data_IF_081324841347
#
_entry.id   IF_081324841347
#
_cell.length_a   1.000
_cell.length_b   1.000
_cell.length_c   1.000
_cell.angle_alpha   90.00
_cell.angle_beta   90.00
_cell.angle_gamma   90.00
#
_symmetry.space_group_name_H-M   'P 1'
#
loop_
_entity.id
_entity.type
_entity.pdbx_description
1 polymer ?
#
# COMPACT_ATOMS: atom_id res chain seq x y z
N UNK A 1 23.58 -4.31 -9.33
CA UNK A 1 24.00 -3.48 -10.84
C UNK A 1 23.16 -2.47 -11.08
N UNK A 2 23.87 -1.43 -11.56
CA UNK A 2 22.87 -0.40 -12.11
C UNK A 2 22.02 -0.35 -13.61
N UNK A 3 20.85 0.07 -13.74
CA UNK A 3 20.20 0.25 -14.59
C UNK A 3 19.53 1.06 -15.13
N UNK A 4 19.33 2.07 -16.27
CA UNK A 4 18.79 3.26 -16.87
C UNK A 4 17.75 2.79 -17.25
N UNK A 5 16.05 3.08 -16.95
CA UNK A 5 15.16 2.54 -17.97
C UNK A 5 14.70 3.13 -18.68
N UNK A 6 15.32 4.82 -18.98
CA UNK A 6 14.76 6.00 -19.52
C UNK A 6 13.50 6.51 -19.83
N UNK A 7 12.43 6.04 -18.31
CA UNK A 7 11.47 6.56 -18.04
C UNK A 7 11.14 6.54 -16.69
N UNK A 8 10.44 7.25 -16.05
CA UNK A 8 9.77 7.24 -15.00
C UNK A 8 9.17 6.07 -13.75
N UNK A 9 8.59 5.79 -14.43
CA UNK A 9 8.50 4.37 -13.48
C UNK A 9 8.85 2.84 -14.17
N UNK A 10 9.40 1.71 -13.11
CA UNK A 10 9.41 0.83 -13.70
C UNK A 10 8.26 -0.14 -14.39
N UNK A 11 7.48 -0.02 -13.46
CA UNK A 11 5.60 -0.68 -14.44
C UNK A 11 4.42 -0.41 -13.67
N UNK A 12 3.63 -0.32 -14.82
CA UNK A 12 2.52 0.65 -13.82
C UNK A 12 1.38 -0.85 -13.75
N UNK A 13 0.81 -0.56 -12.43
CA UNK A 13 0.34 -0.99 -11.70
C UNK A 13 -1.74 -1.35 -12.21
N UNK A 14 -2.62 -1.76 -12.75
CA UNK A 14 -3.09 -1.84 -12.60
C UNK A 14 -4.38 -2.44 -11.47
N UNK A 15 -5.33 -1.35 -10.74
CA UNK A 15 -6.00 -2.15 -9.71
C UNK A 15 -7.76 -2.28 -10.50
N UNK A 16 -8.00 -2.85 -10.51
CA UNK A 16 -9.80 -2.86 -10.64
C UNK A 16 -10.91 -3.54 -9.60
N UNK A 17 -11.76 -2.84 -9.52
CA UNK A 17 -12.94 -3.22 -8.56
C UNK A 17 -14.23 -3.45 -8.70
N UNK A 18 -15.14 -4.12 -8.97
CA UNK A 18 -16.73 -3.72 -8.99
C UNK A 18 -17.02 -2.49 -8.61
N UNK A 19 -18.02 -1.98 -9.51
CA UNK A 19 -18.66 -0.68 -8.54
C UNK A 19 -18.87 -0.14 -7.26
N UNK A 20 -19.60 -1.47 -6.66
CA UNK A 20 -20.31 -1.74 -5.57
C UNK A 20 -19.18 -2.56 -4.70
N UNK A 21 -17.98 -2.69 -4.92
CA UNK A 21 -17.07 -3.51 -3.75
C UNK A 21 -15.48 -3.13 -3.87
N UNK A 22 -15.15 -3.25 -2.47
CA UNK A 22 -13.72 -2.91 -2.18
C UNK A 22 -12.84 -4.03 -2.73
N UNK A 23 -12.57 -5.21 -3.02
CA UNK A 23 -12.22 -6.16 -3.21
C UNK A 23 -11.87 -6.26 -4.68
N UNK A 24 -10.27 -6.44 -4.94
CA UNK A 24 -9.42 -6.13 -6.01
C UNK A 24 -10.12 -7.55 -6.72
N UNK A 25 -10.35 -7.05 -8.44
CA UNK A 25 -9.87 -8.35 -9.05
C UNK A 25 -8.57 -8.59 -8.86
N UNK A 26 -8.44 -10.39 -9.14
CA UNK A 26 -7.62 -10.83 -8.80
C UNK A 26 -6.73 -11.60 -10.29
N UNK A 27 -5.44 -11.63 -10.27
CA UNK A 27 -4.41 -12.23 -11.41
C UNK A 27 -3.63 -13.10 -10.94
N UNK A 28 -4.06 -13.92 -11.47
CA UNK A 28 -2.97 -15.16 -10.82
C UNK A 28 -1.92 -15.54 -11.90
N UNK A 29 -0.90 -16.36 -11.32
CA UNK A 29 0.45 -16.34 -11.96
C UNK A 29 1.19 -17.50 -11.63
N UNK A 30 1.53 -18.16 -12.30
CA UNK A 30 1.86 -19.69 -12.02
C UNK A 30 2.91 -19.77 -10.27
N UNK A 31 3.92 -18.94 -10.15
CA UNK A 31 4.57 -19.05 -9.17
C UNK A 31 4.39 -17.95 -8.21
N UNK A 32 3.88 -16.89 -7.93
CA UNK A 32 3.36 -15.81 -7.42
C UNK A 32 2.15 -15.96 -6.61
N UNK A 33 1.10 -16.93 -7.89
CA UNK A 33 -0.28 -17.30 -7.24
C UNK A 33 -0.83 -15.89 -7.45
N UNK A 34 -2.58 -15.06 -6.87
CA UNK A 34 -3.40 -14.18 -7.29
C UNK A 34 -2.60 -12.86 -6.32
N UNK A 35 -2.75 -12.14 -7.06
CA UNK A 35 -2.20 -10.88 -6.61
C UNK A 35 -3.51 -9.88 -7.13
N UNK A 36 -3.57 -9.00 -6.46
CA UNK A 36 -4.52 -7.66 -6.59
C UNK A 36 -4.18 -6.87 -7.04
N UNK A 37 -3.51 -7.16 -7.82
CA UNK A 37 -3.28 -5.74 -9.52
C UNK A 37 -2.57 -6.63 -10.21
N UNK A 38 -2.18 -6.33 -11.12
CA UNK A 38 -1.61 -6.73 -12.72
C UNK A 38 -0.79 -5.41 -12.69
N UNK A 39 0.33 -5.96 -12.88
CA UNK A 39 2.18 -5.18 -13.20
C UNK A 39 1.78 -4.99 -14.55
N UNK A 40 2.64 -4.16 -15.62
CA UNK A 40 3.17 -3.58 -17.15
C UNK A 40 3.70 -2.78 -17.05
N UNK A 41 4.80 -3.47 -17.85
CA UNK A 41 6.32 -2.33 -18.06
C UNK A 41 6.09 -0.96 -19.02
N UNK A 42 4.58 -0.75 -19.86
CA UNK A 42 4.46 0.21 -20.57
C UNK A 42 2.50 0.57 -19.74
N UNK A 43 2.91 1.98 -20.20
CA UNK A 43 1.52 2.89 -19.65
C UNK A 43 0.38 2.10 -20.52
N UNK A 44 0.53 2.51 -21.76
CA UNK A 44 0.11 1.88 -22.99
C UNK A 44 -0.97 0.87 -22.72
N UNK A 45 -0.36 -0.12 -22.44
CA UNK A 45 -0.61 -1.57 -22.14
C UNK A 45 -1.57 -1.69 -20.97
N UNK A 46 -1.03 -1.35 -20.12
CA UNK A 46 -1.97 -0.79 -18.34
C UNK A 46 -3.23 -0.14 -18.72
N UNK A 47 -3.43 1.18 -19.45
CA UNK A 47 -4.58 1.79 -19.69
C UNK A 47 -5.11 0.88 -20.96
N UNK A 48 -4.86 0.41 -21.89
CA UNK A 48 -6.13 -0.83 -22.58
C UNK A 48 -6.59 -1.38 -21.83
N UNK A 49 -5.72 -2.12 -20.60
CA UNK A 49 -6.72 -3.18 -19.88
C UNK A 49 -7.49 -2.27 -19.14
N UNK A 50 -7.38 -1.55 -18.40
CA UNK A 50 -7.71 -0.62 -17.81
C UNK A 50 -9.10 -0.17 -18.61
N UNK A 51 -9.38 0.32 -19.68
CA UNK A 51 -10.41 0.54 -20.39
C UNK A 51 -10.84 -0.49 -20.32
N UNK A 52 -11.12 -1.70 -20.77
CA UNK A 52 -11.63 -3.01 -21.21
C UNK A 52 -12.38 -3.11 -20.05
N UNK A 53 -11.66 -3.11 -18.32
CA UNK A 53 -12.66 -3.02 -16.99
C UNK A 53 -13.44 -2.01 -17.19
N UNK A 54 -12.81 -0.94 -17.43
CA UNK A 54 -14.24 0.33 -17.05
C UNK A 54 -15.40 0.25 -18.14
N UNK A 55 -14.89 -0.40 -19.28
CA UNK A 55 -16.33 -1.15 -20.40
C UNK A 55 -17.55 -1.86 -19.43
N UNK A 56 -16.82 -3.06 -17.99
CA UNK A 56 -17.04 -3.69 -17.27
C UNK A 56 -17.75 -3.37 -16.59
N UNK A 57 -17.87 -1.84 -16.03
CA UNK A 57 -18.37 -1.56 -14.86
C UNK A 57 -17.46 -1.58 -13.77
N UNK A 58 -16.12 -1.67 -14.11
CA UNK A 58 -15.56 -1.72 -13.03
C UNK A 58 -14.90 -0.48 -12.52
N UNK A 59 -14.64 0.00 -11.60
CA UNK A 59 -13.74 1.33 -10.89
C UNK A 59 -12.21 0.47 -11.21
N UNK A 60 -11.40 1.39 -11.90
CA UNK A 60 -10.17 1.38 -11.93
C UNK A 60 -9.02 2.65 -12.07
N UNK A 61 -7.61 2.26 -11.48
CA UNK A 61 -6.94 2.40 -10.91
C UNK A 61 -5.34 2.30 -11.75
N UNK A 62 -4.67 2.92 -12.23
CA UNK A 62 -3.41 2.96 -12.89
C UNK A 62 -2.31 3.51 -11.96
N UNK A 63 -1.29 3.10 -11.44
CA UNK A 63 -0.42 3.94 -10.70
C UNK A 63 1.00 3.41 -10.78
N UNK A 64 2.09 4.45 -11.18
CA UNK A 64 3.00 3.76 -12.18
C UNK A 64 3.91 3.54 -10.48
N UNK A 65 5.13 2.58 -10.58
CA UNK A 65 5.92 1.55 -9.20
C UNK A 65 7.20 1.70 -9.79
N UNK A 66 7.72 2.48 -9.14
CA UNK A 66 9.34 3.10 -8.79
C UNK A 66 10.28 1.58 -9.24
N UNK A 67 10.58 0.87 -8.51
CA UNK A 67 11.18 -0.62 -8.24
C UNK A 67 9.65 -1.96 -8.79
N UNK A 68 10.68 -2.63 -9.26
CA UNK A 68 10.40 -3.65 -9.72
C UNK A 68 11.47 -5.03 -9.32
N UNK A 69 10.40 -5.93 -8.81
CA UNK A 69 11.31 -7.35 -7.88
C UNK A 69 11.41 -8.36 -8.54
N UNK A 70 12.04 -9.38 -8.80
CA UNK A 70 12.15 -11.04 -8.92
C UNK A 70 11.49 -11.73 -7.51
N UNK A 71 11.44 -10.95 -6.28
CA UNK A 71 11.32 -11.93 -5.15
C UNK A 71 12.42 -12.60 -4.82
N UNK A 72 13.85 -12.33 -5.60
CA UNK A 72 14.85 -12.34 -5.02
C UNK A 72 15.46 -13.87 -6.45
N UNK A 73 14.47 -13.86 -7.02
CA UNK A 73 14.60 -15.13 -8.29
C UNK A 73 16.16 -14.48 -9.34
N UNK A 74 16.38 -13.33 -9.01
CA UNK A 74 17.48 -12.77 -9.90
C UNK A 74 18.05 -11.54 -9.39
N UNK A 75 19.27 -11.31 -9.83
CA UNK A 75 19.85 -10.07 -9.13
C UNK A 75 19.30 -8.45 -9.36
N UNK A 76 18.52 -8.62 -9.20
CA UNK A 76 17.53 -7.09 -9.64
C UNK A 76 18.43 -6.27 -9.15
N UNK A 77 18.26 -5.27 -10.42
CA UNK A 77 19.35 -3.92 -10.65
C UNK A 77 18.69 -2.96 -9.88
N UNK A 78 19.55 -1.47 -9.44
CA UNK A 78 19.52 -0.57 -9.04
C UNK A 78 18.93 0.16 -10.14
N UNK A 79 17.32 0.40 -9.98
CA UNK A 79 17.01 1.18 -10.94
C UNK A 79 16.74 2.71 -11.13
N UNK A 80 17.04 3.25 -12.54
CA UNK A 80 17.41 5.08 -11.95
C UNK A 80 15.40 5.48 -12.05
N UNK A 81 14.65 4.93 -11.81
CA UNK A 81 13.29 5.39 -11.41
C UNK A 81 13.36 5.02 -9.43
N UNK A 82 14.27 4.31 -8.94
CA UNK A 82 14.06 4.68 -8.06
C UNK A 82 15.03 5.93 -7.17
N UNK A 83 16.01 6.53 -7.55
CA UNK A 83 16.92 6.92 -7.66
C UNK A 83 16.69 8.60 -7.47
N UNK A 84 15.29 8.49 -8.31
CA UNK A 84 15.03 9.89 -9.04
C UNK A 84 14.15 10.85 -7.66
N UNK A 85 13.94 10.14 -6.64
CA UNK A 85 13.17 10.30 -5.61
C UNK A 85 14.45 11.01 -4.64
N UNK A 86 15.39 10.64 -4.65
CA UNK A 86 16.10 10.77 -3.39
C UNK A 86 16.68 9.91 -2.37
N UNK A 87 17.63 10.14 -1.76
CA UNK A 87 18.48 9.20 -1.42
C UNK A 87 18.01 8.43 0.00
N UNK A 88 16.67 8.99 0.72
CA UNK A 88 15.87 8.45 1.83
C UNK A 88 14.89 7.35 1.44
N UNK A 89 14.08 7.74 0.08
CA UNK A 89 13.29 7.34 -0.96
C UNK A 89 13.93 5.94 -1.28
N UNK A 90 15.08 6.15 -1.75
CA UNK A 90 15.90 4.79 -2.48
C UNK A 90 16.17 4.02 -1.48
N UNK A 91 16.68 4.35 -0.04
CA UNK A 91 16.72 3.27 0.93
C UNK A 91 15.86 2.72 1.55
N UNK A 92 14.43 3.27 1.45
CA UNK A 92 12.74 3.22 1.79
C UNK A 92 12.37 1.44 0.67
N UNK A 93 12.66 2.19 -0.42
CA UNK A 93 12.54 0.81 -1.37
C UNK A 93 13.44 -0.31 -1.50
N UNK A 94 15.19 -0.13 -1.21
CA UNK A 94 15.73 -1.12 -1.12
C UNK A 94 15.18 -2.27 0.05
N UNK A 95 14.74 -1.63 1.15
CA UNK A 95 14.58 -2.29 2.88
C UNK A 95 12.95 -2.80 2.29
N UNK A 96 12.13 -2.59 1.51
CA UNK A 96 10.80 -3.20 1.16
C UNK A 96 11.10 -3.99 0.03
N UNK A 97 11.90 -3.83 -0.50
CA UNK A 97 12.45 -5.16 -1.80
C UNK A 97 12.93 -6.09 -1.18
N UNK A 98 13.94 -6.01 -0.18
CA UNK A 98 14.69 -7.02 0.51
C UNK A 98 13.43 -7.38 1.57
N UNK A 99 12.36 -7.20 2.26
CA UNK A 99 11.13 -7.67 2.76
C UNK A 99 10.84 -9.01 2.37
N UNK A 100 10.28 -8.52 0.78
CA UNK A 100 9.69 -9.70 0.44
C UNK A 100 10.89 -10.49 -0.14
N UNK A 101 12.21 -10.72 0.12
CA UNK A 101 13.27 -11.86 -0.14
C UNK A 101 13.26 -12.32 0.69
N UNK A 102 12.58 -11.88 2.05
CA UNK A 102 13.00 -12.67 3.33
C UNK A 102 11.48 -13.58 3.65
N UNK A 103 10.78 -12.84 3.62
CA UNK A 103 9.00 -13.43 3.65
C UNK A 103 8.77 -13.01 2.50
N UNK A 104 7.61 -13.78 1.94
CA UNK A 104 6.17 -13.97 0.95
C UNK A 104 5.82 -14.78 1.15
N UNK A 105 4.28 -14.35 1.25
CA UNK A 105 3.34 -15.45 1.34
C UNK A 105 2.32 -15.38 0.01
N UNK A 106 2.29 -17.05 -0.67
CA UNK A 106 1.61 -17.13 -2.03
C UNK A 106 0.06 -16.31 -1.53
N UNK A 107 -0.53 -15.86 -2.77
CA UNK A 107 -1.85 -15.75 -2.71
C UNK A 107 -2.48 -14.15 -1.75
N UNK A 108 -1.46 -13.68 -0.68
CA UNK A 108 -1.64 -13.08 0.23
C UNK A 108 -0.98 -11.45 0.13
N UNK A 109 -1.21 -10.73 -1.30
CA UNK A 109 -0.99 -9.33 -1.14
C UNK A 109 -1.20 -8.31 -0.01
N UNK A 110 -1.91 -8.14 0.26
CA UNK A 110 -2.52 -7.53 2.33
C UNK A 110 -1.16 -7.98 3.01
N UNK A 111 -0.80 -8.87 3.30
CA UNK A 111 -0.18 -9.70 4.11
C UNK A 111 1.60 -9.08 3.50
N UNK A 112 1.62 -9.52 2.01
CA UNK A 112 2.97 -9.15 1.71
C UNK A 112 3.68 -7.62 1.90
N UNK A 113 2.76 -6.98 1.20
CA UNK A 113 3.02 -5.59 1.06
C UNK A 113 2.53 -4.82 2.39
N UNK A 114 1.92 -5.31 3.28
CA UNK A 114 1.73 -4.62 4.88
C UNK A 114 3.12 -4.52 5.46
N UNK A 115 3.78 -5.61 5.21
CA UNK A 115 4.91 -6.31 6.33
C UNK A 115 6.52 -5.25 5.76
N UNK A 116 6.22 -5.40 4.19
CA UNK A 116 7.36 -4.58 3.47
C UNK A 116 7.60 -3.31 3.45
N UNK A 117 6.01 -2.58 3.73
CA UNK A 117 6.01 -1.40 4.17
C UNK A 117 6.60 -1.51 5.83
N UNK A 118 6.56 -2.17 6.84
CA UNK A 118 6.98 -1.93 7.71
C UNK A 118 8.34 -1.94 8.04
N UNK A 119 9.01 -3.08 7.56
CA UNK A 119 10.44 -3.44 7.37
C UNK A 119 11.15 -1.82 6.78
N UNK A 120 10.51 -1.40 5.58
CA UNK A 120 10.65 -0.36 5.07
C UNK A 120 11.26 0.85 5.77
N UNK A 121 10.07 1.20 6.72
CA UNK A 121 9.91 2.54 7.82
C UNK A 121 10.96 2.12 8.79
N UNK A 122 11.14 0.81 9.49
CA UNK A 122 11.76 0.60 10.95
C UNK A 122 13.35 0.64 9.89
N UNK A 123 13.35 -0.04 8.73
CA UNK A 123 14.83 0.28 8.28
C UNK A 123 15.28 1.76 7.56
N UNK A 124 14.50 2.22 7.13
CA UNK A 124 15.00 3.95 6.99
C UNK A 124 14.70 4.67 8.30
N UNK A 125 14.17 4.36 9.03
CA UNK A 125 14.55 4.88 10.76
C UNK A 125 15.89 4.37 11.57
N UNK A 126 16.34 3.31 11.13
CA UNK A 126 17.75 3.21 11.75
C UNK A 126 18.58 3.43 10.56
N UNK A 127 18.28 3.81 9.28
CA UNK A 127 19.54 4.27 8.69
C UNK A 127 20.09 5.35 8.91
N UNK A 128 18.64 6.36 8.95
CA UNK A 128 18.76 7.53 9.47
C UNK A 128 19.26 8.17 10.98
N UNK A 129 19.49 6.83 11.82
CA UNK A 129 19.84 6.87 13.02
C UNK A 129 21.55 7.13 12.88
N UNK A 130 22.02 7.29 11.89
CA UNK A 130 23.54 7.52 11.75
C UNK A 130 23.61 9.04 11.73
N UNK A 131 24.93 9.01 12.44
CA UNK A 131 25.52 11.07 12.25
C UNK A 131 25.51 11.50 11.30
N UNK A 132 25.47 13.10 11.07
CA UNK A 132 25.02 14.11 9.93
C UNK A 132 23.69 13.98 9.70
N UNK A 133 22.72 12.94 9.67
CA UNK A 133 21.21 13.01 9.45
C UNK A 133 19.86 13.72 9.97
N UNK A 134 20.24 14.59 11.10
CA UNK A 134 19.58 15.06 11.77
C UNK A 134 18.55 15.79 11.27
N UNK A 135 18.60 16.53 10.05
CA UNK A 135 17.64 17.32 9.69
C UNK A 135 16.61 16.53 8.85
N UNK A 136 16.93 15.34 8.09
CA UNK A 136 16.56 14.34 7.03
C UNK A 136 14.88 13.87 8.30
N UNK A 137 15.87 13.29 9.60
CA UNK A 137 15.76 12.87 10.52
C UNK A 137 14.22 13.40 10.68
N UNK A 138 14.05 14.77 11.22
CA UNK A 138 12.78 15.09 11.66
C UNK A 138 11.79 15.48 10.20
N UNK A 139 12.54 15.61 9.01
CA UNK A 139 11.70 15.65 8.33
C UNK A 139 11.13 14.06 7.79
N UNK A 140 11.97 13.21 7.44
CA UNK A 140 11.31 11.92 7.50
C UNK A 140 10.31 11.60 8.53
N UNK A 141 10.70 12.22 9.40
CA UNK A 141 9.33 11.75 11.12
C UNK A 141 8.03 12.74 10.43
N UNK A 142 8.22 13.72 10.38
CA UNK A 142 7.18 14.47 9.84
C UNK A 142 5.92 14.28 9.21
N UNK A 143 6.85 13.53 7.87
CA UNK A 143 6.44 13.00 6.68
C UNK A 143 5.21 11.81 7.23
N UNK A 144 6.22 10.79 7.65
CA UNK A 144 5.90 9.65 8.37
C UNK A 144 4.26 9.80 9.12
N UNK A 145 4.24 10.53 9.97
CA UNK A 145 3.38 10.93 10.68
C UNK A 145 2.08 11.53 10.23
N UNK A 146 2.47 12.16 8.90
CA UNK A 146 1.59 12.69 7.75
C UNK A 146 1.04 11.98 7.15
N UNK A 147 1.93 10.61 6.45
CA UNK A 147 1.23 9.40 5.93
C UNK A 147 0.78 9.10 6.68
N UNK A 148 0.82 8.50 7.68
CA UNK A 148 -0.12 7.56 8.60
C UNK A 148 -1.39 8.19 8.96
N UNK A 149 -1.83 9.50 9.16
CA UNK A 149 -2.71 10.17 9.63
C UNK A 149 -3.56 10.31 8.15
N UNK A 150 -3.08 10.40 6.83
CA UNK A 150 -3.94 9.98 5.57
C UNK A 150 -4.04 9.08 5.08
N UNK A 151 -3.40 7.61 5.56
CA UNK A 151 -3.16 6.38 5.31
C UNK A 151 -4.59 6.03 6.44
N UNK A 152 -4.92 6.30 7.60
CA UNK A 152 -5.51 5.94 8.46
C UNK A 152 -6.99 6.66 8.11
N UNK A 153 -7.20 7.92 7.85
CA UNK A 153 -8.20 8.42 6.66
C UNK A 153 -8.49 7.74 5.91
N UNK A 154 -7.92 7.24 4.64
CA UNK A 154 -8.43 6.26 3.62
C UNK A 154 -8.96 4.86 4.34
N UNK A 155 -8.17 4.33 5.23
CA UNK A 155 -8.81 2.51 5.73
C UNK A 155 -10.13 2.90 6.44
N UNK A 156 -10.51 4.19 7.25
CA UNK A 156 -11.61 4.52 7.48
C UNK A 156 -12.67 4.54 6.50
N UNK A 157 -12.52 5.52 5.52
CA UNK A 157 -13.55 5.73 4.41
C UNK A 157 -13.67 4.40 3.50
N UNK A 158 -12.72 3.33 3.68
CA UNK A 158 -12.54 2.21 3.22
C UNK A 158 -13.69 1.10 3.90
N UNK A 159 -13.23 1.45 5.22
CA UNK A 159 -14.34 0.31 6.31
C UNK A 159 -16.09 1.27 5.96
N UNK A 160 -16.54 2.33 5.88
CA UNK A 160 -17.68 2.94 6.02
C UNK A 160 -18.41 2.29 4.45
N UNK A 161 -17.58 2.33 3.43
CA UNK A 161 -17.45 1.59 1.83
C UNK A 161 -18.15 0.32 2.06
N UNK A 162 -17.00 -0.42 2.59
CA UNK A 162 -17.49 -1.74 2.83
C UNK A 162 -18.61 -1.89 3.07
N UNK A 163 -19.00 -1.17 4.11
CA UNK A 163 -20.67 -1.47 5.18
C UNK A 163 -21.85 -1.19 4.42
N UNK A 164 -21.48 -0.26 3.62
CA UNK A 164 -22.46 0.59 2.60
C UNK A 164 -22.90 -0.75 1.69
N UNK A 165 -21.62 -1.63 1.02
CA UNK A 165 -21.87 -2.18 -0.31
C UNK A 165 -22.07 -3.37 0.47
N UNK A 166 -22.20 -3.83 1.23
CA UNK A 166 -22.56 -4.99 2.20
C UNK A 166 -23.52 -5.22 3.01
N UNK A 167 -24.73 -3.96 2.81
CA UNK A 167 -25.80 -3.91 3.28
C UNK A 167 -27.01 -4.34 2.31
N UNK A 168 -28.11 -4.32 3.38
CA UNK A 168 -28.75 -4.83 2.14
C UNK A 168 -29.83 -3.94 1.87
N UNK A 169 -30.06 -2.98 1.74
CA UNK A 169 -30.22 -2.23 0.55
C UNK A 169 -30.05 -2.40 -0.85
N UNK A 170 -30.92 -1.86 -1.89
CA UNK A 170 -30.96 -1.71 -2.96
C UNK A 170 -29.50 -1.12 -3.56
N UNK A 171 -29.07 -1.68 -4.40
CA UNK A 171 -27.71 -1.12 -5.06
C UNK A 171 -27.95 0.08 -6.04
N UNK A 172 -28.86 0.09 -6.21
CA UNK A 172 -29.45 1.88 -6.60
C UNK A 172 -28.92 2.95 -5.29
N UNK A 173 -29.53 2.53 -4.27
CA UNK A 173 -28.99 3.18 -3.16
C UNK A 173 -27.67 3.28 -2.43
N UNK A 174 -26.95 2.32 -3.09
CA UNK A 174 -25.56 2.36 -2.80
C UNK A 174 -24.82 3.01 -3.37
N UNK A 175 -25.06 2.72 -4.97
CA UNK A 175 -24.52 3.90 -5.93
C UNK A 175 -25.31 5.22 -6.01
N UNK A 176 -26.07 5.98 -5.24
CA UNK A 176 -26.16 7.02 -4.94
C UNK A 176 -25.68 7.50 -3.42
N UNK A 177 -25.23 6.39 -2.73
CA UNK A 177 -24.61 7.10 -1.42
C UNK A 177 -23.36 6.73 -1.56
N UNK A 178 -22.44 6.43 -2.10
CA UNK A 178 -20.67 6.02 -2.95
C UNK A 178 -20.26 7.38 -2.97
N UNK A 179 -21.43 8.40 -3.88
CA UNK A 179 -20.23 9.74 -4.14
C UNK A 179 -20.27 10.53 -2.90
N UNK A 180 -21.35 10.62 -1.59
CA UNK A 180 -21.58 10.89 -0.78
C UNK A 180 -19.95 10.78 0.40
N UNK A 181 -19.93 9.57 0.86
CA UNK A 181 -18.50 9.10 1.31
C UNK A 181 -17.51 9.88 0.73
N UNK A 182 -17.45 9.57 -0.49
CA UNK A 182 -16.08 10.18 -1.33
C UNK A 182 -16.31 12.02 -1.04
N UNK A 183 -17.04 12.42 -1.14
CA UNK A 183 -17.28 14.01 -0.64
C UNK A 183 -16.94 14.21 0.72
N UNK A 184 -17.53 13.92 1.60
CA UNK A 184 -17.01 13.28 3.10
C UNK A 184 -15.57 13.07 3.55
N UNK A 185 -15.04 12.17 2.85
CA UNK A 185 -13.68 11.88 2.60
C UNK A 185 -12.85 13.13 2.27
N UNK A 186 -13.38 13.78 1.24
CA UNK A 186 -12.57 15.00 0.79
C UNK A 186 -12.61 16.44 2.05
N UNK A 187 -13.57 16.79 2.43
CA UNK A 187 -14.35 17.19 3.82
C UNK A 187 -12.84 17.20 4.92
N UNK A 188 -12.81 15.66 5.34
CA UNK A 188 -12.15 14.84 6.32
C UNK A 188 -10.56 14.91 5.90
N UNK A 189 -10.09 14.71 4.38
CA UNK A 189 -8.95 15.76 4.18
C UNK A 189 -8.43 17.08 4.34
N UNK A 190 -9.31 17.80 3.82
CA UNK A 190 -9.44 19.17 3.93
C UNK A 190 -8.82 19.22 5.29
N UNK A 191 -9.52 19.18 6.39
CA UNK A 191 -9.26 19.20 7.78
C UNK A 191 -8.25 18.76 8.18
N UNK A 192 -7.55 17.45 7.67
CA UNK A 192 -6.05 16.97 8.04
C UNK A 192 -4.98 18.20 7.03
N UNK A 193 -5.46 18.64 6.55
CA UNK A 193 -4.27 19.75 5.33
C UNK A 193 -4.23 20.60 5.95
N UNK A 194 -5.32 21.36 7.07
CA UNK A 194 -5.58 22.32 7.71
C UNK A 194 -4.78 22.08 9.31
N UNK A 195 -4.39 20.96 9.49
CA UNK A 195 -3.90 20.67 10.64
C UNK A 195 -2.48 20.58 10.52
N UNK A 196 -2.05 20.38 8.96
CA UNK A 196 -0.70 20.03 8.29
C UNK A 196 0.12 21.46 8.29
N UNK A 197 -0.81 22.48 8.28
CA UNK A 197 -0.36 24.18 8.10
C UNK A 197 -0.64 24.05 6.64
N UNK A 198 -1.34 23.53 6.10
CA UNK A 198 -1.72 24.17 4.35
C UNK A 198 -1.09 23.19 3.36
N UNK A 199 -0.49 22.28 3.89
CA UNK A 199 0.71 20.99 2.74
C UNK A 199 -0.29 20.22 2.45
N UNK A 200 -0.87 20.41 0.91
CA UNK A 200 -1.16 19.49 0.13
C UNK A 200 -0.44 18.58 -0.39
N UNK A 201 0.45 17.81 0.31
CA UNK A 201 0.88 16.97 -0.61
C UNK A 201 0.22 15.71 -1.35
N UNK A 202 -1.14 15.43 -0.64
CA UNK A 202 -1.69 14.69 -1.67
C UNK A 202 -2.70 15.15 -2.31
N UNK A 203 -3.07 16.59 -2.32
CA UNK A 203 -4.06 17.13 -2.80
C UNK A 203 -4.12 16.67 -4.68
N UNK A 204 -3.32 16.31 -5.36
CA UNK A 204 -3.37 15.71 -6.70
C UNK A 204 -3.87 14.09 -6.59
N UNK A 205 -3.34 13.53 -5.50
CA UNK A 205 -4.06 12.00 -5.39
C UNK A 205 -5.39 12.11 -4.94
N UNK A 206 -6.26 13.37 -3.88
CA UNK A 206 -7.09 13.11 -3.76
C UNK A 206 -8.59 13.82 -4.83
N UNK A 207 -7.62 14.22 -5.37
CA UNK A 207 -8.76 15.13 -6.72
C UNK A 207 -8.57 14.67 -8.19
N UNK A 208 -7.65 13.40 -8.45
CA UNK A 208 -7.73 13.00 -9.37
C UNK A 208 -8.35 11.23 -9.23
N UNK A 209 -9.51 11.09 -10.09
CA UNK A 209 -10.15 9.35 -10.18
C UNK A 209 -10.32 9.01 -8.47
N UNK A 210 -10.38 9.95 -7.82
CA UNK A 210 -10.85 8.78 -6.48
C UNK A 210 -12.31 8.37 -6.84
N UNK A 211 -11.53 6.86 -6.54
CA UNK A 211 -12.77 5.76 -6.32
C UNK A 211 -12.39 4.24 -6.10
N UNK A 212 -12.84 3.42 -5.82
CA UNK A 212 -12.90 2.05 -5.13
C UNK A 212 -11.65 1.30 -5.20
N UNK A 213 -11.29 1.39 -6.53
CA UNK A 213 -10.15 0.35 -7.09
C UNK A 213 -8.49 1.65 -6.65
N UNK A 214 -8.51 2.91 -6.51
CA UNK A 214 -7.43 3.78 -5.97
C UNK A 214 -7.24 3.57 -4.24
N UNK A 215 -8.74 2.92 -3.92
CA UNK A 215 -8.77 2.82 -2.72
C UNK A 215 -7.86 1.51 -1.85
N UNK A 216 -8.54 0.36 -2.56
CA UNK A 216 -8.09 -0.71 -3.24
C UNK A 216 -6.82 -1.34 -3.30
N UNK A 217 -5.83 -0.34 -3.46
CA UNK A 217 -4.56 0.10 -4.19
C UNK A 217 -3.81 0.33 -2.68
N UNK A 218 -4.97 1.38 -1.79
CA UNK A 218 -4.12 1.63 -0.35
C UNK A 218 -4.55 0.49 0.75
N UNK A 219 -5.12 -0.20 0.82
CA UNK A 219 -5.66 -1.29 1.41
C UNK A 219 -4.90 -2.40 1.05
N UNK A 220 -4.61 -2.58 0.09
CA UNK A 220 -3.05 -3.43 -0.17
C UNK A 220 -2.06 -3.36 0.37
N UNK A 221 -1.47 -2.14 0.16
CA UNK A 221 -0.18 -1.82 1.09
C UNK A 221 -0.72 -1.70 2.51
N UNK A 222 -1.68 -1.29 3.10
CA UNK A 222 -1.72 -0.81 4.62
C UNK A 222 -2.74 -1.61 5.48
N UNK A 223 -3.24 -2.24 4.79
CA UNK A 223 -4.59 -3.29 5.79
C UNK A 223 -3.64 -3.97 6.98
N UNK A 224 -2.86 -4.29 6.81
CA UNK A 224 -2.52 -4.83 8.06
C UNK A 224 -1.14 -4.39 8.71
N UNK A 225 -0.57 -3.10 8.53
CA UNK A 225 0.26 -2.44 8.52
C UNK A 225 0.88 -1.74 9.86
N UNK A 226 -0.62 -1.57 10.77
CA UNK A 226 -0.55 -1.42 12.17
C UNK A 226 0.01 -2.43 12.99
N UNK A 227 -0.96 -3.42 12.31
CA UNK A 227 -0.57 -4.82 13.28
C UNK A 227 0.79 -5.25 13.52
N UNK A 228 1.66 -4.74 12.12
CA UNK A 228 2.72 -5.50 12.25
C UNK A 228 3.71 -4.70 12.97
N UNK A 229 3.47 -3.19 13.08
CA UNK A 229 4.06 -2.46 14.11
C UNK A 229 3.96 -2.19 15.53
N UNK A 230 2.77 -2.49 15.80
CA UNK A 230 2.61 -3.09 16.76
C UNK A 230 3.35 -4.42 17.65
N UNK A 231 3.30 -5.84 16.50
CA UNK A 231 4.40 -6.74 16.81
C UNK A 231 5.34 -6.08 17.26
N UNK A 232 5.99 -5.22 16.13
CA UNK A 232 7.54 -5.11 16.32
C UNK A 232 7.84 -4.05 17.58
N UNK A 233 7.11 -3.47 17.71
CA UNK A 233 6.70 -2.41 19.04
C UNK A 233 7.20 -3.43 20.32
N UNK A 234 5.84 -4.43 20.68
CA UNK A 234 6.28 -5.47 21.50
C UNK A 234 7.46 -6.05 21.39
N UNK A 235 8.30 -6.39 20.39
CA UNK A 235 9.35 -6.77 20.45
C UNK A 235 10.47 -6.08 20.99
N UNK A 236 10.42 -4.77 21.28
CA UNK A 236 11.04 -3.63 21.66
C UNK A 236 12.03 -3.02 20.14
N UNK A 237 11.46 -3.09 19.37
CA UNK A 237 12.16 -3.16 17.65
C UNK A 237 12.76 -4.47 17.62
N UNK A 238 13.10 -4.92 18.52
CA UNK A 238 13.86 -6.71 18.15
C UNK A 238 13.69 -7.29 16.46
N UNK A 239 14.26 -6.99 15.57
CA UNK A 239 13.93 -7.51 14.40
C UNK A 239 14.18 -9.10 14.36
N UNK A 240 15.01 -9.68 15.09
CA UNK A 240 15.43 -11.05 14.65
C UNK A 240 14.09 -12.10 15.69
N UNK A 241 13.40 -11.27 16.14
CA UNK A 241 11.84 -11.72 17.01
C UNK A 241 10.73 -11.14 16.17
N UNK A 242 11.13 -10.21 15.58
CA UNK A 242 9.83 -10.02 15.08
C UNK A 242 9.33 -10.50 13.52
N UNK A 243 10.84 -11.10 12.99
CA UNK A 243 10.94 -12.03 11.95
C UNK A 243 10.77 -13.18 12.25
N UNK A 244 11.14 -13.73 13.58
CA UNK A 244 9.95 -15.20 13.92
C UNK A 244 8.92 -14.92 14.25
N UNK A 245 7.90 -13.81 14.40
CA UNK A 245 6.52 -14.15 14.67
C UNK A 245 6.02 -13.80 13.45
N UNK A 246 6.82 -13.04 12.26
CA UNK A 246 5.88 -12.85 11.07
C UNK A 246 6.11 -14.24 10.20
N UNK A 247 7.27 -14.87 10.71
CA UNK A 247 6.88 -16.20 9.76
C UNK A 247 6.16 -17.14 9.95
N UNK A 248 5.82 -17.56 11.80
CA UNK A 248 5.00 -18.08 12.05
C UNK A 248 3.51 -17.64 11.83
N UNK A 249 3.33 -16.15 11.65
CA UNK A 249 2.08 -15.70 10.96
C UNK A 249 1.63 -16.32 9.66
N UNK A 250 2.95 -16.41 8.72
CA UNK A 250 3.46 -16.56 7.33
C UNK A 250 3.09 -18.16 7.43
N UNK A 251 2.98 -19.06 8.44
CA UNK A 251 2.83 -20.60 7.97
C UNK A 251 1.76 -20.74 8.58
N UNK A 252 0.53 -19.76 9.02
CA UNK A 252 -0.62 -20.02 9.48
C UNK A 252 -1.68 -20.45 7.68
N UNK A 253 -2.68 -20.95 8.08
CA UNK A 253 -3.74 -20.61 6.82
C UNK A 253 -4.39 -19.83 6.75
N UNK A 254 -4.84 -18.84 5.76
CA UNK A 254 -5.26 -17.30 5.74
C UNK A 254 -6.38 -16.97 6.89
N UNK A 255 -7.19 -17.84 6.35
CA UNK A 255 -8.39 -16.98 7.28
C UNK A 255 -7.74 -16.72 9.36
N UNK A 256 -7.01 -18.18 9.27
CA UNK A 256 -6.23 -17.70 10.92
C UNK A 256 -5.32 -16.53 11.19
N UNK A 257 -4.47 -16.82 10.06
CA UNK A 257 -3.01 -15.49 9.81
C UNK A 257 -3.91 -13.99 9.61
N UNK A 258 -5.21 -14.35 9.54
CA UNK A 258 -5.91 -12.83 9.01
C UNK A 258 -6.61 -12.72 10.62
N UNK A 259 -7.29 -13.67 11.01
CA UNK A 259 -7.97 -13.47 12.19
C UNK A 259 -6.69 -12.78 13.45
N UNK A 260 -5.48 -13.68 13.84
CA UNK A 260 -4.49 -12.77 14.39
C UNK A 260 -3.87 -11.60 14.11
N UNK A 261 -4.00 -11.40 12.84
CA UNK A 261 -3.52 -9.94 12.65
C UNK A 261 -4.76 -8.95 12.88
N UNK A 262 -5.77 -9.17 13.09
CA UNK A 262 -6.90 -8.47 13.03
C UNK A 262 -6.99 -8.48 15.11
N UNK A 263 -6.70 -9.19 15.69
CA UNK A 263 -6.29 -9.53 17.13
C UNK A 263 -5.15 -8.72 17.67
N UNK A 264 -4.29 -7.91 16.91
CA UNK A 264 -3.28 -7.17 17.31
C UNK A 264 -3.36 -6.23 17.64
N UNK A 265 -4.68 -5.90 16.41
CA UNK A 265 -5.13 -4.16 16.20
C UNK A 265 -6.14 -3.68 17.50
N UNK A 266 -6.73 -4.78 17.83
CA UNK A 266 -7.63 -5.23 19.09
C UNK A 266 -7.29 -4.92 20.28
N UNK A 267 -5.91 -5.24 20.43
CA UNK A 267 -5.24 -5.58 21.76
C UNK A 267 -4.16 -4.41 22.32
N UNK A 268 -4.27 -3.22 21.02
CA UNK A 268 -3.16 -2.31 21.08
C UNK A 268 -4.16 -1.19 22.10
N UNK A 269 -3.18 -0.85 23.12
CA UNK A 269 -3.82 -0.15 24.70
C UNK A 269 -4.23 1.52 24.29
#
# INVERSE_FOLDING_TARGET
RYADLGRPYAVWNLFATPELSLQPRQWCFLFVGCVSYRGYFTRERAERDAAAHRARGDDVYVGGVVAYSTLGNTDDPLLNTMLRRGVVETVAVVFHELAHQRIYVRDDSAFNESFAVVVEEEGVRRWLARPGQESERERVRVDRERRQAFTALLLRYREKLDRLYRSTIPDGDKRAGKPGLFAELRTDYAALRKNWGGDGRYDRWMNTDLNNAKLAAVGTYHRYAKAFRLLLAWRNGDLEKFYEDVRALADLPRAEREARLHALLETAP
#
